data_IF_246238601478
#
_entry.id   IF_246238601478
#
_cell.length_a   1.000
_cell.length_b   1.000
_cell.length_c   1.000
_cell.angle_alpha   90.00
_cell.angle_beta   90.00
_cell.angle_gamma   90.00
#
_symmetry.space_group_name_H-M   'P 1'
#
loop_
_entity.id
_entity.type
_entity.pdbx_description
1 polymer ?
2 non-polymer ?
3 non-polymer ?
4 non-polymer ?
5 water ?
#
# COMPACT_ATOMS: atom_id res chain seq x y z
N UNK A 2 14.21 -4.67 9.16
CA UNK A 2 13.93 -3.27 8.88
C UNK A 2 12.49 -3.00 8.47
N UNK A 3 12.02 -1.80 8.80
CA UNK A 3 10.68 -1.36 8.46
C UNK A 3 10.58 -0.79 7.05
N UNK A 4 11.70 -0.66 6.35
CA UNK A 4 11.70 -0.08 5.01
C UNK A 4 12.13 -1.11 3.98
N UNK A 5 11.47 -2.26 3.97
CA UNK A 5 11.78 -3.36 3.06
C UNK A 5 10.54 -3.73 2.25
N UNK A 6 10.71 -4.68 1.33
CA UNK A 6 9.60 -5.10 0.49
C UNK A 6 8.60 -5.89 1.31
N UNK A 7 7.32 -5.74 0.97
CA UNK A 7 6.27 -6.60 1.49
C UNK A 7 6.10 -7.75 0.51
N UNK A 8 6.42 -8.99 0.89
CA UNK A 8 6.31 -10.10 -0.07
C UNK A 8 4.86 -10.31 -0.48
N UNK A 9 4.67 -10.72 -1.74
CA UNK A 9 3.35 -11.16 -2.21
C UNK A 9 2.32 -10.03 -2.18
N UNK A 10 2.77 -8.79 -2.37
CA UNK A 10 1.87 -7.65 -2.47
C UNK A 10 2.18 -6.91 -3.76
N UNK A 11 1.14 -6.60 -4.52
CA UNK A 11 1.26 -5.76 -5.72
C UNK A 11 0.45 -4.50 -5.50
N UNK A 12 1.05 -3.35 -5.78
CA UNK A 12 0.34 -2.08 -5.67
C UNK A 12 -0.73 -1.98 -6.74
N UNK A 13 -1.96 -1.67 -6.34
CA UNK A 13 -3.01 -1.56 -7.33
C UNK A 13 -2.98 -0.25 -8.10
N UNK A 14 -2.17 0.70 -7.67
CA UNK A 14 -2.00 1.93 -8.41
C UNK A 14 -1.02 1.83 -9.56
N UNK A 15 0.11 1.16 -9.34
CA UNK A 15 1.19 1.15 -10.32
C UNK A 15 1.60 -0.26 -10.73
N UNK A 16 1.03 -1.28 -10.10
CA UNK A 16 1.30 -2.67 -10.42
C UNK A 16 2.73 -3.08 -10.09
N UNK A 17 3.40 -2.31 -9.24
CA UNK A 17 4.74 -2.62 -8.80
C UNK A 17 4.76 -3.15 -7.38
N UNK A 18 5.96 -3.35 -6.83
CA UNK A 18 6.08 -3.82 -5.46
C UNK A 18 5.74 -2.72 -4.47
N UNK A 19 5.60 -3.13 -3.22
CA UNK A 19 5.29 -2.25 -2.11
C UNK A 19 6.46 -2.34 -1.14
N UNK A 20 7.25 -1.28 -1.06
CA UNK A 20 8.47 -1.25 -0.27
C UNK A 20 8.32 -0.19 0.81
N UNK A 21 8.57 -0.56 2.04
CA UNK A 21 8.43 0.38 3.16
C UNK A 21 7.05 0.24 3.82
N UNK A 22 6.24 1.27 3.71
CA UNK A 22 4.90 1.23 4.28
C UNK A 22 3.91 0.70 3.25
N UNK A 23 3.10 -0.27 3.66
CA UNK A 23 2.02 -0.79 2.85
C UNK A 23 0.73 -0.11 3.27
N UNK A 24 -0.04 0.37 2.30
CA UNK A 24 -1.33 1.03 2.57
C UNK A 24 -2.42 0.09 2.09
N UNK A 25 -3.06 -0.59 3.03
CA UNK A 25 -4.03 -1.63 2.73
C UNK A 25 -5.43 -1.05 2.96
N UNK A 26 -6.24 -1.00 1.91
CA UNK A 26 -7.60 -0.49 2.08
C UNK A 26 -8.35 -1.32 3.13
N UNK A 27 -9.03 -0.63 4.04
CA UNK A 27 -9.82 -1.26 5.08
C UNK A 27 -11.23 -1.59 4.63
N UNK A 28 -11.60 -1.16 3.42
CA UNK A 28 -12.96 -1.30 2.91
C UNK A 28 -13.01 -2.34 1.79
N UNK A 29 -12.20 -2.16 0.76
CA UNK A 29 -12.12 -3.12 -0.33
C UNK A 29 -11.45 -4.40 0.17
N UNK A 30 -11.71 -5.53 -0.48
CA UNK A 30 -11.16 -6.79 0.02
C UNK A 30 -9.67 -6.99 -0.25
N UNK A 31 -9.15 -6.41 -1.33
CA UNK A 31 -7.80 -6.77 -1.79
C UNK A 31 -7.14 -5.59 -2.50
N UNK A 32 -7.12 -4.41 -1.87
CA UNK A 32 -6.57 -3.22 -2.50
C UNK A 32 -5.42 -2.68 -1.66
N UNK A 33 -4.26 -2.48 -2.31
CA UNK A 33 -3.07 -2.01 -1.62
C UNK A 33 -2.38 -0.95 -2.46
N UNK A 34 -1.71 -0.02 -1.78
CA UNK A 34 -0.91 0.98 -2.46
C UNK A 34 0.50 1.02 -1.89
N UNK A 35 1.45 1.34 -2.77
CA UNK A 35 2.79 1.73 -2.39
C UNK A 35 2.80 3.20 -1.96
N UNK A 36 3.94 3.63 -1.40
CA UNK A 36 4.00 4.97 -0.82
C UNK A 36 3.90 6.06 -1.88
N UNK A 37 4.38 5.80 -3.10
CA UNK A 37 4.26 6.81 -4.15
C UNK A 37 2.81 6.99 -4.57
N UNK A 38 2.11 5.89 -4.85
CA UNK A 38 0.71 5.98 -5.26
C UNK A 38 -0.14 6.56 -4.14
N UNK A 39 0.14 6.15 -2.90
CA UNK A 39 -0.56 6.73 -1.75
C UNK A 39 -0.32 8.23 -1.67
N UNK A 40 0.94 8.66 -1.86
CA UNK A 40 1.25 10.08 -1.80
C UNK A 40 0.56 10.88 -2.89
N UNK A 41 0.29 10.26 -4.03
CA UNK A 41 -0.40 10.92 -5.13
C UNK A 41 -1.90 11.01 -4.93
N UNK A 42 -2.44 10.43 -3.86
CA UNK A 42 -3.85 10.54 -3.59
C UNK A 42 -4.71 9.48 -4.23
N UNK A 43 -4.11 8.45 -4.82
CA UNK A 43 -4.92 7.37 -5.36
C UNK A 43 -5.75 6.75 -4.25
N UNK A 44 -7.00 6.45 -4.56
CA UNK A 44 -7.89 5.76 -3.62
C UNK A 44 -8.07 6.55 -2.32
N UNK A 45 -8.01 7.89 -2.39
CA UNK A 45 -8.01 8.69 -1.17
C UNK A 45 -9.32 8.55 -0.40
N UNK A 46 -10.41 8.20 -1.07
CA UNK A 46 -11.71 8.20 -0.45
C UNK A 46 -11.97 7.06 0.52
N UNK A 47 -11.11 6.05 0.58
CA UNK A 47 -11.27 4.96 1.52
C UNK A 47 -10.20 4.98 2.60
N UNK A 48 -10.61 4.62 3.82
CA UNK A 48 -9.69 4.44 4.93
C UNK A 48 -8.78 3.24 4.67
N UNK A 49 -7.51 3.39 5.06
CA UNK A 49 -6.52 2.35 4.90
C UNK A 49 -5.76 2.16 6.20
N UNK A 50 -5.18 0.97 6.34
CA UNK A 50 -4.24 0.68 7.41
C UNK A 50 -2.85 0.78 6.80
N UNK A 51 -1.96 1.51 7.47
CA UNK A 51 -0.61 1.75 6.97
C UNK A 51 0.37 1.09 7.92
N UNK A 52 1.20 0.19 7.42
CA UNK A 52 2.07 -0.53 8.33
C UNK A 52 3.40 -0.88 7.67
N UNK A 53 4.45 -1.02 8.46
CA UNK A 53 5.79 -1.24 7.91
C UNK A 53 6.00 -2.68 7.47
N UNK A 54 7.08 -2.89 6.73
CA UNK A 54 7.42 -4.25 6.31
C UNK A 54 7.85 -5.06 7.53
N UNK A 55 7.31 -6.26 7.72
CA UNK A 55 7.80 -7.13 8.79
C UNK A 55 9.24 -7.56 8.53
X LIG B 1 2.19 2.14 -6.53
X LIG C 1 -10.98 0.72 -1.04
X LIG D 1 7.85 0.67 -4.08
X LIG D 1 7.71 2.23 -2.35
X LIG D 1 7.61 1.77 -5.09
X LIG D 1 7.54 3.35 -3.35
X LIG D 1 7.29 0.96 -2.83
X LIG D 1 8.05 3.03 -4.63
X LIG E 1 -3.08 -5.66 -3.94
X LIG E 1 -3.61 -7.01 -4.06
X LIG E 1 -2.54 -8.05 -3.76
X LIG E 1 -2.85 -9.23 -3.59
X LIG E 1 -4.17 -7.25 -5.46
X LIG E 1 -3.13 -7.11 -6.57
X LIG E 1 -3.81 -7.22 -7.93
X LIG E 1 -2.87 -7.20 -9.05
X LIG E 1 -2.34 -6.09 -9.56
X LIG E 1 -2.64 -4.91 -9.05
X LIG E 1 -1.50 -6.17 -10.59
X LIG E 1 -1.35 -7.76 -3.69
#
# INVERSE_FOLDING_TARGET
LGSNMVHPNVICDGCNGPVVGTRYKCSVCPDYDLCSVCEGKGLHRGHTKLAFPSP
ZN ZN
ZN ZN
DIO C1 C2 C1' C2' O1 O1'
ARG N CA C O CB CG CD NE CZ NH1 NH2 OXT
#
